data_IF_066470082261
#
_entry.id   IF_066470082261
#
_cell.length_a   1.000
_cell.length_b   1.000
_cell.length_c   1.000
_cell.angle_alpha   90.00
_cell.angle_beta   90.00
_cell.angle_gamma   90.00
#
_symmetry.space_group_name_H-M   'P 1'
#
loop_
_entity.id
_entity.type
_entity.pdbx_description
1 polymer ?
#
# COMPACT_ATOMS: atom_id res chain seq x y z
N UNK A 1 -5.65 15.85 7.21
CA UNK A 1 -5.54 14.55 7.67
C UNK A 1 -3.68 14.03 7.20
N UNK A 2 -3.33 13.52 8.20
CA UNK A 2 -1.91 12.97 7.98
C UNK A 2 -1.87 11.34 7.92
N UNK A 3 -1.17 10.95 6.98
CA UNK A 3 -1.07 9.09 7.31
C UNK A 3 -0.35 8.72 8.82
N UNK A 4 -0.38 8.02 9.48
CA UNK A 4 1.13 7.42 10.28
C UNK A 4 2.38 7.33 9.83
N UNK A 5 2.64 7.72 10.94
CA UNK A 5 4.48 8.34 10.70
C UNK A 5 5.04 7.10 10.11
N UNK A 6 5.55 7.05 8.40
CA UNK A 6 6.31 6.34 7.54
C UNK A 6 5.52 6.04 6.91
N UNK A 7 4.23 5.62 6.30
CA UNK A 7 3.20 4.98 5.88
C UNK A 7 2.81 6.44 4.64
N UNK A 8 3.62 7.27 5.07
CA UNK A 8 3.78 8.58 3.95
C UNK A 8 4.92 8.38 2.35
N UNK A 9 5.46 7.38 2.96
CA UNK A 9 6.74 7.03 2.36
C UNK A 9 6.67 6.01 1.31
N UNK A 10 5.30 5.45 1.23
CA UNK A 10 4.70 3.80 1.26
C UNK A 10 4.32 4.01 -0.58
N UNK A 11 4.52 3.47 -1.31
CA UNK A 11 3.68 3.59 -2.60
C UNK A 11 2.13 3.04 -2.60
N UNK A 12 1.31 4.05 -3.08
CA UNK A 12 -0.05 3.87 -2.74
C UNK A 12 -1.09 3.40 -4.39
N UNK A 13 -0.33 3.97 -5.19
CA UNK A 13 -0.92 3.29 -6.33
C UNK A 13 0.14 3.39 -7.43
N UNK A 14 -0.21 2.85 -8.21
CA UNK A 14 0.38 1.80 -9.95
C UNK A 14 -0.02 3.03 -10.90
N UNK A 15 0.59 3.95 -11.23
CA UNK A 15 0.19 5.15 -12.78
C UNK A 15 0.97 4.75 -14.16
N UNK A 16 0.72 4.32 -14.64
CA UNK A 16 2.17 3.95 -15.85
C UNK A 16 3.01 3.00 -15.83
N UNK A 17 3.34 1.49 -14.93
CA UNK A 17 4.42 1.07 -14.24
C UNK A 17 5.27 1.37 -13.19
N UNK A 18 4.38 3.12 -12.71
CA UNK A 18 5.14 3.29 -11.70
C UNK A 18 4.39 3.48 -10.36
N UNK A 19 5.14 2.87 -9.04
CA UNK A 19 4.69 2.92 -8.02
C UNK A 19 4.89 4.04 -7.27
N UNK A 20 3.49 4.93 -6.83
CA UNK A 20 3.94 6.75 -6.42
C UNK A 20 3.16 6.87 -4.75
N UNK A 21 4.23 7.39 -4.31
CA UNK A 21 3.46 7.78 -3.13
C UNK A 21 2.56 8.69 -2.96
N UNK A 22 1.83 8.68 -1.38
CA UNK A 22 0.90 9.89 -1.55
C UNK A 22 1.36 11.62 -1.93
N UNK A 23 2.76 11.41 -1.42
CA UNK A 23 3.33 12.81 -1.97
C UNK A 23 3.81 13.13 -3.30
N UNK A 24 4.28 11.66 -4.44
CA UNK A 24 4.29 11.66 -5.31
C UNK A 24 3.14 12.08 -6.10
N UNK A 25 2.19 11.04 -6.01
CA UNK A 25 0.54 11.86 -6.57
C UNK A 25 -0.30 12.99 -6.37
N UNK A 26 0.04 13.57 -5.39
CA UNK A 26 -0.19 14.90 -5.10
C UNK A 26 0.81 15.89 -6.11
N UNK A 27 1.78 15.51 -6.18
CA UNK A 27 2.57 16.56 -6.99
C UNK A 27 2.51 16.29 -9.12
N UNK A 28 2.43 14.95 -8.94
CA UNK A 28 2.41 14.61 -10.34
C UNK A 28 1.03 14.37 -10.92
N UNK A 29 0.27 13.86 -10.08
CA UNK A 29 -1.36 13.51 -10.55
C UNK A 29 -2.54 14.37 -9.96
N UNK A 30 -2.65 15.42 -9.87
CA UNK A 30 -3.24 16.07 -8.62
C UNK A 30 -4.69 16.05 -8.53
N UNK A 31 -5.07 15.64 -9.85
CA UNK A 31 -6.45 15.06 -9.78
C UNK A 31 -7.00 14.26 -9.72
N UNK A 32 -6.05 12.91 -9.55
CA UNK A 32 -6.01 11.49 -9.41
C UNK A 32 -5.51 11.73 -7.66
N UNK A 33 -4.58 12.12 -7.14
CA UNK A 33 -4.85 12.87 -5.51
C UNK A 33 -6.68 13.58 -5.09
N UNK A 34 -6.82 13.79 -6.17
CA UNK A 34 -8.24 14.81 -5.75
C UNK A 34 -9.00 13.74 -5.86
N UNK A 35 -8.93 12.24 -6.48
CA UNK A 35 -9.89 11.19 -6.15
C UNK A 35 -9.73 10.56 -4.93
N UNK A 36 -8.36 10.25 -4.88
CA UNK A 36 -7.95 9.18 -3.97
C UNK A 36 -8.77 9.36 -2.12
N UNK A 37 -8.79 11.13 -2.08
CA UNK A 37 -9.24 12.08 -0.99
C UNK A 37 -10.56 12.15 -1.12
N UNK A 38 -11.69 11.68 -2.14
CA UNK A 38 -12.84 12.53 -2.31
C UNK A 38 -13.60 13.39 -2.22
N UNK A 39 -12.14 14.38 -3.08
CA UNK A 39 -12.74 15.68 -3.74
C UNK A 39 -11.85 15.83 -5.13
N UNK A 40 -12.87 14.55 -5.86
CA UNK A 40 -12.72 15.07 -7.71
C UNK A 40 -12.83 16.48 -8.20
N UNK A 41 -12.09 16.89 -9.00
CA UNK A 41 -12.51 17.85 -9.90
C UNK A 41 -13.34 17.21 -10.68
N UNK A 42 -14.67 18.33 -11.08
CA UNK A 42 -15.22 18.26 -12.05
C UNK A 42 -15.01 17.99 -13.28
N UNK A 43 -14.87 17.19 -15.04
CA UNK A 43 -14.25 17.28 -16.41
C UNK A 43 -13.12 16.29 -16.10
N UNK A 44 -12.22 16.31 -14.94
CA UNK A 44 -10.99 15.37 -14.69
C UNK A 44 -11.18 14.21 -15.59
N UNK A 45 -10.49 13.56 -16.83
CA UNK A 45 -10.45 12.23 -16.15
C UNK A 45 -9.82 11.38 -15.75
N UNK A 46 -10.49 10.09 -15.43
CA UNK A 46 -10.39 9.47 -14.47
C UNK A 46 -9.31 8.39 -15.23
N UNK A 47 -8.16 9.19 -14.38
CA UNK A 47 -6.60 8.09 -14.57
C UNK A 47 -6.97 6.44 -13.80
N UNK A 48 -7.09 5.21 -14.29
CA UNK A 48 -7.15 4.12 -13.77
C UNK A 48 -5.72 3.87 -13.20
N UNK A 49 -6.45 3.60 -11.71
CA UNK A 49 -4.92 3.38 -11.03
C UNK A 49 -5.40 1.60 -10.20
N UNK A 50 -4.78 0.99 -10.00
CA UNK A 50 -4.58 0.08 -9.61
C UNK A 50 -3.68 -0.31 -8.46
N UNK A 51 -4.61 -1.02 -7.59
CA UNK A 51 -3.99 -1.75 -6.42
C UNK A 51 -3.57 -2.90 -6.36
N UNK A 52 -2.47 -3.45 -7.37
CA UNK A 52 -1.97 -4.32 -7.77
C UNK A 52 -1.65 -5.14 -6.62
N UNK A 53 -1.01 -6.74 -6.72
CA UNK A 53 -0.61 -7.12 -6.26
C UNK A 53 1.06 -7.15 -5.74
N UNK A 54 1.48 -6.55 -6.72
CA UNK A 54 3.14 -5.67 -6.72
C UNK A 54 3.47 -5.04 -6.39
N UNK A 55 1.92 -4.00 -6.26
CA UNK A 55 2.20 -2.93 -5.38
C UNK A 55 2.22 -2.82 -3.88
N UNK A 56 1.57 -3.89 -3.32
CA UNK A 56 1.52 -4.32 -2.07
C UNK A 56 2.87 -5.24 -1.33
N UNK A 57 3.55 -6.04 -2.47
CA UNK A 57 4.76 -6.86 -2.21
C UNK A 57 5.93 -5.08 -2.17
N UNK A 58 5.71 -4.50 -2.74
CA UNK A 58 6.95 -3.41 -3.14
C UNK A 58 6.59 -2.30 -1.50
N UNK A 59 5.23 -2.68 -1.35
CA UNK A 59 5.30 -1.70 0.43
C UNK A 59 5.64 -1.87 1.31
N UNK A 60 5.18 -3.59 1.41
CA UNK A 60 5.95 -4.49 2.61
C UNK A 60 7.52 -4.53 2.05
N UNK A 61 8.36 -4.54 0.73
CA UNK A 61 9.61 -4.48 0.51
C UNK A 61 10.68 -3.15 1.05
N UNK A 62 9.23 -2.29 0.97
CA UNK A 62 10.20 -0.52 1.12
C UNK A 62 9.37 -0.73 2.75
N UNK A 63 8.51 -1.28 3.35
CA UNK A 63 8.42 -1.09 5.07
C UNK A 63 9.99 -2.21 5.49
N UNK A 64 10.36 -3.24 5.43
CA UNK A 64 11.43 -3.89 5.71
C UNK A 64 12.83 -2.99 5.78
N UNK A 65 12.92 -2.55 4.44
CA UNK A 65 14.23 -1.62 4.07
C UNK A 65 14.02 -0.66 5.31
N UNK A 66 13.42 -0.06 5.56
CA UNK A 66 12.80 1.58 6.63
C UNK A 66 13.31 1.07 8.21
N UNK A 67 13.01 -0.33 8.24
CA UNK A 67 13.19 -0.90 9.36
C UNK A 67 11.56 -0.72 10.60
N UNK A 68 10.98 -0.45 9.31
CA UNK A 68 9.52 -0.53 10.25
C UNK A 68 8.46 -1.63 9.62
N UNK A 69 9.16 -2.64 10.32
CA UNK A 69 7.93 -3.63 10.41
C UNK A 69 6.77 -3.91 11.37
N UNK A 70 5.38 -3.71 10.17
CA UNK A 70 4.03 -3.36 11.55
C UNK A 70 3.86 -4.62 12.46
N UNK A 71 3.77 -4.15 13.45
CA UNK A 71 2.70 -4.84 14.49
C UNK A 71 1.70 -5.94 13.99
N UNK A 72 1.72 -5.91 12.85
CA UNK A 72 0.38 -6.28 12.46
C UNK A 72 0.80 -7.86 11.65
N UNK A 73 2.31 -7.84 11.04
CA UNK A 73 2.53 -8.43 10.62
C UNK A 73 2.95 -9.98 11.85
N UNK A 74 3.34 -9.36 13.27
CA UNK A 74 3.52 -9.94 14.37
C UNK A 74 2.28 -10.96 14.64
N UNK A 75 0.96 -10.56 14.15
CA UNK A 75 0.13 -11.28 14.33
C UNK A 75 0.06 -12.92 13.45
N UNK A 76 0.92 -13.64 13.95
CA UNK A 76 1.24 -15.01 13.66
C UNK A 76 -0.06 -15.41 13.17
N UNK A 77 -0.65 -15.69 12.32
CA UNK A 77 -1.85 -16.47 11.42
C UNK A 77 -1.22 -17.87 11.93
N UNK A 78 0.04 -18.05 11.43
CA UNK A 78 0.71 -19.54 11.38
C UNK A 78 1.66 -19.82 12.33
N UNK A 79 1.56 -20.45 13.11
CA UNK A 79 2.45 -21.45 13.54
C UNK A 79 4.05 -21.82 13.25
N UNK A 80 4.92 -21.88 13.14
CA UNK A 80 5.81 -20.31 13.98
C UNK A 80 5.16 -19.22 13.27
N UNK A 81 5.72 -18.20 14.36
CA UNK A 81 6.00 -17.07 13.41
C UNK A 81 6.96 -16.36 12.43
N UNK A 82 6.31 -16.08 11.43
CA UNK A 82 7.03 -15.26 9.92
C UNK A 82 7.75 -14.64 10.34
N UNK A 83 9.10 -14.55 9.99
CA UNK A 83 10.08 -13.11 9.97
C UNK A 83 9.45 -13.02 9.09
N UNK A 84 9.56 -10.80 9.06
CA UNK A 84 9.18 -10.22 7.77
C UNK A 84 10.07 -10.36 6.17
N UNK A 85 11.22 -10.84 6.32
CA UNK A 85 11.97 -11.28 5.31
C UNK A 85 11.06 -12.60 4.53
N UNK A 86 10.48 -13.82 5.45
CA UNK A 86 9.86 -15.03 4.98
C UNK A 86 8.67 -14.68 4.83
N UNK A 87 7.74 -13.71 5.22
CA UNK A 87 6.26 -12.73 4.79
C UNK A 87 6.82 -12.72 3.66
N UNK A 88 7.84 -11.48 3.18
CA UNK A 88 7.55 -11.11 2.17
C UNK A 88 8.39 -12.17 1.04
N UNK A 89 9.02 -13.27 1.65
CA UNK A 89 8.92 -13.99 0.55
C UNK A 89 7.87 -15.20 -0.32
N UNK A 90 7.18 -15.35 1.25
CA UNK A 90 5.71 -15.85 0.58
C UNK A 90 5.07 -15.08 -0.12
N UNK A 91 4.66 -14.13 0.16
CA UNK A 91 4.05 -12.70 -0.53
C UNK A 91 4.20 -12.88 -2.22
N UNK A 92 5.72 -12.78 -2.63
CA UNK A 92 6.36 -12.68 -3.96
C UNK A 92 5.99 -14.28 -4.33
N UNK A 93 6.35 -15.61 -3.75
CA UNK A 93 6.09 -16.80 -4.16
C UNK A 93 4.38 -16.68 -4.58
N UNK A 94 3.62 -16.21 -4.40
CA UNK A 94 2.08 -16.08 -4.72
C UNK A 94 1.31 -17.49 -3.47
N UNK A 95 2.22 -18.14 -2.68
CA UNK A 95 1.48 -19.05 -1.97
C UNK A 95 0.13 -18.55 -1.75
N UNK A 96 -0.19 -19.74 -0.63
CA UNK A 96 -1.05 -19.74 0.26
C UNK A 96 -0.96 -18.54 1.22
N UNK A 97 -0.12 -18.69 2.38
CA UNK A 97 0.26 -17.54 3.25
C UNK A 97 0.44 -15.97 2.61
N UNK A 98 1.26 -16.47 1.44
CA UNK A 98 1.80 -15.01 0.34
C UNK A 98 0.27 -14.15 0.29
N UNK A 99 -0.86 -14.69 -0.19
CA UNK A 99 -2.08 -14.43 -1.00
C UNK A 99 -2.87 -13.69 0.48
N UNK A 100 -2.77 -14.32 1.80
CA UNK A 100 -3.51 -14.41 2.65
C UNK A 100 -2.71 -12.65 3.48
N UNK A 101 -1.22 -12.43 3.20
CA UNK A 101 -0.85 -11.70 3.76
C UNK A 101 -0.92 -10.30 2.84
N UNK A 102 -0.99 -10.44 1.58
CA UNK A 102 -1.14 -9.40 0.61
C UNK A 102 -2.90 -8.86 0.40
N UNK A 103 -3.60 -9.60 0.81
CA UNK A 103 -5.26 -9.34 1.42
C UNK A 103 -5.21 -9.27 2.52
N UNK A 104 -3.91 -8.48 3.45
CA UNK A 104 -4.28 -8.26 4.60
C UNK A 104 -3.25 -6.54 4.41
N UNK A 105 -2.27 -6.75 3.95
CA UNK A 105 -1.55 -5.30 3.38
C UNK A 105 -2.96 -4.39 2.09
N UNK A 106 -3.58 -5.12 1.67
CA UNK A 106 -4.86 -4.41 0.75
C UNK A 106 -6.13 -3.87 1.27
N UNK A 107 -5.99 -4.59 2.59
CA UNK A 107 -7.23 -4.30 4.22
C UNK A 107 -6.71 -2.76 4.37
N UNK A 108 -5.18 -2.43 4.92
CA UNK A 108 -4.38 -1.70 5.39
C UNK A 108 -4.25 -0.71 4.84
N UNK A 109 -3.68 -0.53 3.34
CA UNK A 109 -3.65 0.76 2.54
C UNK A 109 -5.56 0.70 2.40
N UNK A 110 -6.58 0.07 2.26
CA UNK A 110 -7.77 0.56 2.22
C UNK A 110 -8.26 1.61 2.98
N UNK A 111 -7.54 0.91 4.44
CA UNK A 111 -7.93 2.13 5.93
C UNK A 111 -7.30 3.47 5.86
N UNK A 112 -5.92 2.95 5.40
CA UNK A 112 -5.08 4.61 5.03
C UNK A 112 -5.79 5.66 3.97
N UNK A 113 -5.89 4.72 3.14
CA UNK A 113 -6.97 5.56 2.25
C UNK A 113 -8.22 6.49 2.50
N UNK A 114 -9.25 5.60 3.49
CA UNK A 114 -10.42 6.04 4.33
C UNK A 114 -10.17 7.05 5.25
N UNK A 115 -8.78 6.70 5.54
CA UNK A 115 -8.46 8.20 7.17
C UNK A 115 -8.05 9.48 6.12
N UNK A 116 -7.36 9.59 4.68
CA UNK A 116 -6.95 10.41 3.99
C UNK A 116 -8.20 11.07 3.44
N UNK A 117 -9.32 10.91 3.50
CA UNK A 117 -10.61 11.52 2.93
C UNK A 117 -11.54 11.77 3.79
N UNK A 118 -11.55 11.58 5.05
CA UNK A 118 -12.37 12.62 6.23
C UNK A 118 -10.82 13.91 6.68
#
# INVERSE_FOLDING_TARGET
>A
MRLPKGEETLPIVVVEGRFLTLQEVQQFHPDLYGALIGRPRLGAPLLEFEVSDELLIERMRRRIAQGRVPTIYALSLVEPELTPEQQLRHMEMRDRIGLELIEAERGLLREELAMLRR
#
